data_IF_127769315595
#
_entry.id   IF_127769315595
#
_cell.length_a   1.000
_cell.length_b   1.000
_cell.length_c   1.000
_cell.angle_alpha   90.00
_cell.angle_beta   90.00
_cell.angle_gamma   90.00
#
_symmetry.space_group_name_H-M   'P 1'
#
loop_
_entity.id
_entity.type
_entity.pdbx_description
1 polymer ?
#
# COMPACT_ATOMS: atom_id res chain seq x y z
N UNK A 1 -2.83 25.93 -5.57
CA UNK A 1 -3.08 26.54 -4.30
C UNK A 1 -3.34 25.38 -3.03
N UNK A 2 -4.57 24.54 -2.89
CA UNK A 2 -4.72 23.98 -1.66
C UNK A 2 -3.41 22.68 -1.51
N UNK A 3 -2.61 22.36 -2.83
CA UNK A 3 -1.57 21.93 -2.17
C UNK A 3 -0.52 22.47 -1.34
N UNK A 4 0.00 23.69 -1.87
CA UNK A 4 0.85 24.46 -0.97
C UNK A 4 0.25 24.88 0.33
N UNK A 5 -1.28 24.88 0.71
CA UNK A 5 -2.04 24.81 1.54
C UNK A 5 -1.74 23.76 3.19
N UNK A 6 -1.70 22.45 2.06
CA UNK A 6 -1.14 21.04 3.06
C UNK A 6 0.46 21.56 3.11
N UNK A 7 1.29 21.60 2.87
CA UNK A 7 2.29 21.90 2.59
C UNK A 7 3.27 23.48 3.67
N UNK A 8 2.06 24.14 4.19
CA UNK A 8 2.57 25.20 4.72
C UNK A 8 2.26 25.01 6.29
N UNK A 9 2.84 25.43 6.92
CA UNK A 9 3.25 25.30 8.52
C UNK A 9 2.12 26.23 9.55
N UNK A 10 1.64 27.85 8.40
CA UNK A 10 0.83 28.73 8.82
C UNK A 10 -0.79 27.84 8.88
N UNK A 11 -1.09 27.34 7.37
CA UNK A 11 -2.32 26.98 6.70
C UNK A 11 -2.50 25.54 7.76
N UNK A 12 -1.51 24.59 8.19
CA UNK A 12 -2.06 23.36 8.80
C UNK A 12 -2.23 23.90 10.22
N UNK A 13 -1.68 25.04 10.67
CA UNK A 13 -2.34 25.50 12.22
C UNK A 13 -3.71 25.95 12.66
N UNK A 14 -3.91 26.55 10.75
CA UNK A 14 -5.18 27.02 10.72
C UNK A 14 -6.43 25.96 10.19
N UNK A 15 -7.49 25.36 11.07
CA UNK A 15 -8.43 24.15 11.33
C UNK A 15 -9.19 24.37 9.97
N UNK A 16 -9.60 25.79 9.35
CA UNK A 16 -10.69 26.02 8.56
C UNK A 16 -10.21 25.63 7.06
N UNK A 17 -8.80 26.28 7.32
CA UNK A 17 -8.00 26.75 5.82
C UNK A 17 -7.18 24.71 5.27
N UNK A 18 -6.86 24.57 6.30
CA UNK A 18 -7.03 22.75 6.25
C UNK A 18 -7.76 22.20 5.76
N UNK A 19 -8.85 22.25 6.48
CA UNK A 19 -10.05 21.18 6.07
C UNK A 19 -10.62 21.85 4.40
N UNK A 20 -10.80 23.18 4.27
CA UNK A 20 -10.89 23.73 3.08
C UNK A 20 -10.20 23.26 1.78
N UNK A 21 -8.69 22.94 2.00
CA UNK A 21 -7.60 22.43 1.13
C UNK A 21 -7.42 21.14 1.16
N UNK A 22 -7.98 20.27 1.93
CA UNK A 22 -7.91 19.13 1.86
C UNK A 22 -9.58 18.83 1.26
N UNK A 23 -10.55 19.37 1.32
CA UNK A 23 -12.04 19.15 0.43
C UNK A 23 -11.93 18.92 -0.93
N UNK A 24 -10.98 20.50 -1.40
CA UNK A 24 -10.64 21.16 -2.88
C UNK A 24 -10.07 19.43 -3.59
N UNK A 25 -9.29 18.99 -2.60
CA UNK A 25 -8.20 18.08 -3.41
C UNK A 25 -9.08 16.78 -3.74
N UNK A 26 -9.65 16.28 -2.27
CA UNK A 26 -10.52 15.08 -2.31
C UNK A 26 -11.95 15.73 -3.96
N UNK A 27 -12.59 16.84 -3.99
CA UNK A 27 -13.41 16.92 -5.51
C UNK A 27 -12.53 17.31 -6.52
N UNK A 28 -11.27 17.82 -6.53
CA UNK A 28 -10.50 17.44 -7.47
C UNK A 28 -10.15 15.77 -8.04
N UNK A 29 -9.76 15.16 -7.38
CA UNK A 29 -9.60 13.57 -7.52
C UNK A 29 -10.67 13.58 -7.90
N UNK A 30 -12.09 13.70 -7.29
CA UNK A 30 -13.38 12.73 -7.87
C UNK A 30 -13.80 13.20 -9.14
N UNK A 31 -13.40 14.34 -9.55
CA UNK A 31 -13.14 14.80 -11.24
C UNK A 31 -13.02 14.05 -12.00
N UNK A 32 -11.46 13.75 -11.25
CA UNK A 32 -10.34 13.59 -12.65
C UNK A 32 -10.88 11.86 -12.58
N UNK A 33 -11.14 11.59 -11.99
CA UNK A 33 -11.80 9.43 -12.19
C UNK A 33 -12.83 9.77 -13.19
N UNK A 34 -13.81 10.86 -13.28
CA UNK A 34 -14.93 10.79 -14.02
C UNK A 34 -15.97 10.66 -13.49
N UNK A 35 -17.53 11.18 -13.53
CA UNK A 35 -18.80 11.46 -13.60
C UNK A 35 -19.22 10.13 -13.18
N UNK A 36 -18.74 8.88 -14.37
CA UNK A 36 -19.21 7.52 -14.53
C UNK A 36 -18.42 6.66 -14.12
N UNK A 37 -17.32 6.76 -13.26
CA UNK A 37 -15.96 6.11 -12.60
C UNK A 37 -16.67 5.20 -11.88
N UNK A 38 -16.71 3.91 -11.77
CA UNK A 38 -16.91 2.84 -10.41
C UNK A 38 -15.74 3.24 -9.14
N UNK A 39 -14.20 4.30 -9.80
CA UNK A 39 -13.53 3.79 -8.91
C UNK A 39 -13.42 5.58 -8.21
N UNK A 40 -13.61 5.52 -6.66
CA UNK A 40 -13.80 6.62 -6.06
C UNK A 40 -12.05 7.08 -5.22
N UNK A 41 -11.24 7.91 -5.57
CA UNK A 41 -10.26 8.13 -5.36
C UNK A 41 -10.22 9.17 -4.00
N UNK A 42 -9.57 8.93 -3.19
CA UNK A 42 -9.70 9.88 -1.79
C UNK A 42 -7.84 10.16 -1.24
N UNK A 43 -7.38 11.46 -0.96
CA UNK A 43 -6.21 11.69 -0.04
C UNK A 43 -6.32 10.35 0.75
N UNK A 44 -6.60 9.54 1.51
CA UNK A 44 -6.54 8.45 2.49
C UNK A 44 -7.39 7.58 2.06
N UNK A 45 -7.97 7.72 1.33
CA UNK A 45 -9.17 5.98 1.09
C UNK A 45 -9.01 5.76 -0.44
N UNK A 46 -9.59 4.84 -1.12
CA UNK A 46 -9.95 4.16 -2.61
C UNK A 46 -11.40 3.29 -1.86
N UNK A 47 -12.48 3.45 -2.88
CA UNK A 47 -13.44 2.67 -2.75
C UNK A 47 -13.47 2.70 -4.51
N UNK A 48 -14.20 1.17 -4.52
CA UNK A 48 -15.00 0.70 -5.63
C UNK A 48 -16.47 0.67 -5.41
N UNK A 49 -16.95 0.63 -5.91
CA UNK A 49 -18.48 0.81 -6.44
C UNK A 49 -19.00 -0.61 -6.32
N UNK A 50 -18.23 -1.46 -7.06
CA UNK A 50 -18.85 -2.64 -8.24
C UNK A 50 -18.24 -3.89 -7.37
N UNK A 51 -16.27 -3.73 -6.92
CA UNK A 51 -15.44 -4.82 -6.48
C UNK A 51 -15.65 -4.38 -5.12
N UNK A 52 -15.41 -5.70 -4.03
CA UNK A 52 -15.26 -5.36 -2.60
C UNK A 52 -14.00 -6.24 -2.63
N UNK A 53 -12.86 -5.24 -1.69
CA UNK A 53 -11.77 -5.56 -1.05
C UNK A 53 -11.98 -7.08 -0.11
N UNK A 54 -13.03 -7.20 0.23
CA UNK A 54 -13.47 -8.53 1.08
C UNK A 54 -13.81 -10.04 0.52
N UNK A 55 -13.72 -10.00 -0.91
CA UNK A 55 -14.13 -11.16 -2.12
C UNK A 55 -13.03 -11.07 -3.12
N UNK A 56 -11.96 -12.79 -2.84
CA UNK A 56 -10.71 -12.90 -3.47
C UNK A 56 -11.18 -12.84 -4.94
N UNK A 57 -12.10 -13.18 -5.40
CA UNK A 57 -12.88 -13.00 -7.16
C UNK A 57 -12.58 -11.69 -7.35
N UNK A 58 -13.08 -10.37 -6.37
CA UNK A 58 -13.08 -8.64 -7.04
C UNK A 58 -11.28 -8.15 -6.55
N UNK A 59 -10.42 -9.27 -6.45
CA UNK A 59 -9.19 -8.63 -6.20
C UNK A 59 -8.01 -9.47 -6.92
N UNK A 60 -8.85 -10.67 -7.24
CA UNK A 60 -8.19 -11.52 -8.90
C UNK A 60 -8.73 -10.63 -10.01
N UNK A 61 -10.08 -10.29 -9.60
CA UNK A 61 -10.76 -8.84 -10.92
C UNK A 61 -9.80 -7.83 -10.89
N UNK A 62 -9.51 -7.31 -9.31
CA UNK A 62 -8.57 -6.01 -10.01
C UNK A 62 -7.56 -6.28 -10.60
N UNK A 63 -6.47 -7.10 -9.99
CA UNK A 63 -5.32 -7.84 -11.10
C UNK A 63 -5.28 -8.00 -12.20
N UNK A 64 -6.87 -8.65 -12.86
CA UNK A 64 -6.82 -8.91 -14.14
C UNK A 64 -7.01 -7.32 -14.96
N UNK A 65 -7.75 -7.21 -14.33
CA UNK A 65 -7.75 -5.83 -14.98
C UNK A 65 -8.82 -4.66 -14.35
N UNK A 66 -7.36 -3.46 -14.52
CA UNK A 66 -7.67 -2.48 -14.04
C UNK A 66 -7.64 -1.12 -14.65
N UNK A 67 -7.65 -1.44 -15.95
CA UNK A 67 -7.06 -0.29 -16.84
C UNK A 67 -7.67 1.21 -16.90
N UNK A 68 -9.19 1.09 -16.55
CA UNK A 68 -9.82 2.52 -16.05
C UNK A 68 -9.91 3.33 -14.92
N UNK A 69 -8.34 2.54 -13.98
CA UNK A 69 -8.17 2.63 -12.62
C UNK A 69 -7.74 4.46 -12.65
N UNK A 70 -8.03 5.54 -11.54
CA UNK A 70 -7.56 6.54 -12.34
C UNK A 70 -5.68 6.28 -11.03
N UNK A 71 -5.39 5.26 -10.96
CA UNK A 71 -4.04 4.95 -10.57
C UNK A 71 -3.52 4.03 -11.77
N UNK A 72 -3.71 3.26 -12.29
CA UNK A 72 -3.67 3.25 -13.78
C UNK A 72 -2.31 3.92 -14.59
N UNK A 73 -2.35 5.17 -14.88
CA UNK A 73 -1.21 5.99 -15.28
C UNK A 73 0.45 5.76 -14.61
N UNK A 74 0.26 6.14 -13.62
CA UNK A 74 0.99 5.54 -12.19
C UNK A 74 1.50 4.24 -12.31
N UNK A 75 1.49 2.93 -11.94
CA UNK A 75 1.42 1.79 -12.33
C UNK A 75 2.05 1.58 -13.28
N UNK A 76 1.14 2.08 -14.65
CA UNK A 76 2.24 1.79 -15.88
C UNK A 76 3.83 2.58 -15.73
N UNK A 77 3.56 3.46 -15.60
CA UNK A 77 5.14 4.50 -15.44
C UNK A 77 5.94 3.49 -14.31
N UNK A 78 5.49 3.36 -13.65
CA UNK A 78 6.16 2.34 -12.36
C UNK A 78 7.12 1.08 -13.25
N UNK A 79 5.98 0.41 -13.64
CA UNK A 79 6.08 -0.94 -14.02
C UNK A 79 7.09 -0.99 -15.47
N UNK A 80 7.15 0.57 -16.25
CA UNK A 80 8.12 0.68 -17.16
C UNK A 80 9.17 1.20 -16.74
N UNK A 81 9.42 1.95 -15.31
CA UNK A 81 11.41 2.26 -14.68
C UNK A 81 11.62 1.41 -14.30
N UNK A 82 10.78 0.24 -13.64
CA UNK A 82 11.06 -1.24 -12.97
C UNK A 82 11.86 -1.94 -14.28
N UNK A 83 10.83 -2.18 -15.38
CA UNK A 83 11.37 -2.95 -16.53
C UNK A 83 12.82 -2.63 -17.20
N UNK A 84 13.63 -1.39 -16.73
CA UNK A 84 14.94 -0.45 -17.14
C UNK A 84 15.60 -1.80 -16.30
N UNK A 85 15.96 -1.83 -15.26
CA UNK A 85 16.77 -2.36 -14.37
C UNK A 85 15.82 -3.28 -13.57
N UNK A 86 15.58 -4.98 -13.61
CA UNK A 86 14.33 -5.23 -13.17
C UNK A 86 14.71 -5.85 -12.30
N UNK A 87 14.52 -5.88 -11.12
CA UNK A 87 14.45 -6.76 -9.82
C UNK A 87 14.59 -8.35 -9.60
N UNK A 88 14.78 -8.57 -8.99
CA UNK A 88 14.43 -10.00 -8.79
C UNK A 88 13.02 -10.65 -8.32
N UNK A 89 13.09 -9.71 -6.84
CA UNK A 89 11.91 -9.78 -6.01
C UNK A 89 11.39 -8.08 -6.08
N UNK A 90 10.19 -8.13 -5.94
CA UNK A 90 9.37 -7.01 -5.02
C UNK A 90 8.22 -7.51 -4.11
N UNK A 91 8.31 -6.49 -3.05
CA UNK A 91 7.69 -6.92 -1.90
C UNK A 91 6.79 -5.47 -1.77
N UNK A 92 5.07 -5.90 -2.01
CA UNK A 92 3.96 -5.31 -1.64
C UNK A 92 3.35 -5.21 -0.02
N UNK A 93 3.79 -3.99 0.49
CA UNK A 93 3.22 -3.77 2.25
C UNK A 93 1.69 -3.39 2.06
N UNK A 94 0.56 -4.12 2.19
CA UNK A 94 -0.34 -3.91 2.14
C UNK A 94 -0.80 -3.89 3.59
N UNK A 95 -1.05 -2.29 4.22
CA UNK A 95 -1.22 -2.12 5.31
C UNK A 95 -3.06 -1.93 6.04
N UNK A 96 -3.76 -1.61 4.93
CA UNK A 96 -5.59 -1.19 4.87
C UNK A 96 -6.13 -1.55 3.64
N UNK A 97 -7.80 -2.04 4.33
CA UNK A 97 -8.43 -2.94 3.45
C UNK A 97 -8.68 -1.78 2.28
N UNK A 98 -8.54 -0.72 2.03
CA UNK A 98 -8.84 0.16 1.16
C UNK A 98 -7.85 0.06 -0.09
N UNK A 99 -6.25 -0.50 0.23
CA UNK A 99 -5.61 -0.28 -0.39
C UNK A 99 -5.54 -2.22 -1.36
N UNK A 100 -6.49 -2.95 -0.98
CA UNK A 100 -6.07 -4.12 -1.37
C UNK A 100 -6.50 -4.31 -2.93
N UNK A 101 -7.32 -3.70 -3.59
CA UNK A 101 -8.10 -3.81 -4.88
C UNK A 101 -6.45 -2.85 -5.55
N UNK A 102 -5.94 -1.75 -5.08
CA UNK A 102 -4.75 -0.86 -5.75
C UNK A 102 -3.87 -1.97 -5.80
N UNK A 103 -3.38 -2.46 -4.77
CA UNK A 103 -2.45 -3.75 -4.47
C UNK A 103 -2.61 -4.69 -5.59
N UNK A 104 -3.82 -4.91 -5.69
CA UNK A 104 -3.67 -6.33 -6.58
C UNK A 104 -3.92 -6.13 -8.17
N UNK A 105 -4.15 -4.38 -8.23
CA UNK A 105 -4.15 -3.99 -10.18
C UNK A 105 -2.70 -3.95 -9.95
N UNK A 106 -1.60 -3.42 -9.20
CA UNK A 106 -0.22 -3.15 -9.33
C UNK A 106 0.46 -4.58 -9.37
N UNK A 107 0.01 -5.33 -8.22
CA UNK A 107 0.58 -6.78 -8.75
C UNK A 107 0.09 -7.54 -10.06
N UNK A 108 -0.98 -7.18 -10.68
CA UNK A 108 -1.06 -7.69 -12.54
C UNK A 108 -0.39 -6.60 -12.99
N UNK A 109 -0.28 -5.45 -12.83
CA UNK A 109 0.45 -4.46 -13.88
C UNK A 109 1.86 -4.70 -13.80
N UNK A 110 2.39 -5.18 -12.89
CA UNK A 110 4.08 -5.45 -12.17
C UNK A 110 4.08 -7.20 -12.97
N UNK A 111 3.57 -8.48 -12.69
CA UNK A 111 3.68 -9.53 -13.45
C UNK A 111 3.38 -9.30 -14.80
N UNK A 112 2.98 -8.62 -15.26
CA UNK A 112 2.40 -8.51 -16.99
C UNK A 112 3.88 -7.79 -17.47
N UNK A 113 4.40 -6.82 -17.04
CA UNK A 113 5.85 -5.87 -17.33
C UNK A 113 7.24 -6.62 -16.91
N UNK A 114 7.09 -7.18 -16.26
CA UNK A 114 8.37 -8.03 -15.29
C UNK A 114 7.85 -9.41 -15.17
N UNK A 115 7.75 -10.54 -15.89
CA UNK A 115 7.34 -11.69 -15.86
C UNK A 115 8.10 -12.68 -14.53
N UNK A 116 9.26 -12.44 -15.23
CA UNK A 116 10.97 -13.13 -14.28
C UNK A 116 10.51 -12.47 -12.74
N UNK A 117 10.34 -11.32 -12.41
CA UNK A 117 10.10 -10.50 -11.41
C UNK A 117 9.04 -11.74 -9.99
N UNK A 118 9.76 -12.04 -8.99
CA UNK A 118 8.78 -12.92 -8.28
C UNK A 118 8.00 -11.37 -7.29
N UNK A 119 6.82 -11.48 -6.52
CA UNK A 119 5.95 -10.25 -6.72
C UNK A 119 5.39 -11.13 -5.08
N UNK A 120 6.08 -10.62 -4.03
CA UNK A 120 5.59 -11.40 -2.65
C UNK A 120 4.21 -10.17 -2.19
N UNK A 121 3.54 -10.52 -1.19
CA UNK A 121 2.54 -9.63 -0.46
C UNK A 121 2.34 -9.67 1.13
N UNK A 122 2.61 -8.71 1.67
CA UNK A 122 2.74 -8.76 2.92
C UNK A 122 1.69 -7.57 3.93
N UNK A 123 2.23 -7.36 4.97
CA UNK A 123 1.69 -6.10 5.54
C UNK A 123 0.18 -6.57 6.79
N UNK A 124 -0.08 -5.54 7.58
CA UNK A 124 -0.68 -5.64 8.55
C UNK A 124 -2.05 -6.26 7.84
N UNK A 125 -3.04 -5.97 6.60
CA UNK A 125 -3.80 -6.17 5.96
C UNK A 125 -3.82 -8.12 6.25
N UNK A 126 -2.80 -8.21 5.50
CA UNK A 126 -2.69 -9.75 5.36
C UNK A 126 -2.48 -10.40 6.51
N UNK A 127 -1.94 -10.06 7.35
CA UNK A 127 -2.13 -10.42 8.87
C UNK A 127 -3.37 -10.87 9.15
N UNK A 128 -4.27 -10.09 9.26
CA UNK A 128 -5.82 -9.75 9.38
C UNK A 128 -6.43 -11.34 8.74
N UNK A 129 -5.69 -11.03 7.42
CA UNK A 129 -6.56 -12.35 6.67
C UNK A 129 -5.63 -13.73 6.88
N UNK A 130 -4.89 -14.24 7.87
CA UNK A 130 -4.42 -15.47 7.95
C UNK A 130 -5.47 -16.19 8.20
N UNK A 131 -5.09 -17.76 7.74
CA UNK A 131 -6.44 -18.90 7.83
C UNK A 131 -7.74 -18.76 7.37
N UNK A 132 -8.09 -17.37 6.77
CA UNK A 132 -8.84 -16.82 5.90
C UNK A 132 -8.65 -16.81 4.24
N UNK A 133 -7.69 -16.33 3.99
CA UNK A 133 -7.03 -16.59 2.88
C UNK A 133 -5.76 -17.49 2.45
N UNK A 134 -5.90 -18.42 2.04
CA UNK A 134 -5.25 -19.73 1.14
C UNK A 134 -3.50 -18.94 1.11
N UNK A 135 -2.43 -19.62 1.34
CA UNK A 135 -1.27 -19.08 0.98
C UNK A 135 -1.22 -18.37 -0.77
N UNK A 136 -2.00 -19.55 -1.52
CA UNK A 136 -1.67 -19.48 -2.91
C UNK A 136 -3.14 -18.70 -3.34
N UNK A 137 -3.91 -18.18 -2.67
CA UNK A 137 -5.17 -17.44 -3.12
C UNK A 137 -4.77 -16.41 -3.89
N UNK A 138 -3.97 -15.84 -4.08
CA UNK A 138 -3.30 -14.47 -5.09
C UNK A 138 -3.14 -15.09 -5.99
N UNK A 139 -2.95 -16.02 -6.58
CA UNK A 139 -2.28 -16.75 -7.73
C UNK A 139 -2.86 -16.51 -9.07
N UNK A 140 -2.41 -16.30 -10.09
CA UNK A 140 -1.16 -16.09 -10.51
C UNK A 140 -0.36 -14.55 -10.27
N UNK A 141 -0.90 -13.58 -9.82
CA UNK A 141 -0.20 -12.11 -9.63
C UNK A 141 0.61 -12.35 -8.43
N UNK A 142 0.69 -12.89 -7.37
CA UNK A 142 1.42 -12.92 -5.88
C UNK A 142 2.10 -14.05 -5.99
N UNK A 143 3.36 -14.70 -6.02
CA UNK A 143 4.20 -15.22 -6.14
C UNK A 143 4.08 -16.16 -4.48
N UNK A 144 3.91 -15.19 -3.58
CA UNK A 144 3.92 -15.72 -2.06
C UNK A 144 3.14 -14.41 -1.03
N UNK A 145 1.92 -14.78 -0.35
CA UNK A 145 1.24 -14.12 0.85
C UNK A 145 2.17 -14.21 1.80
N UNK A 146 2.93 -13.34 2.85
CA UNK A 146 3.56 -13.24 3.92
C UNK A 146 2.25 -12.66 5.25
N UNK A 147 2.35 -13.53 5.96
CA UNK A 147 2.07 -13.30 7.06
C UNK A 147 2.33 -12.92 8.42
N UNK A 148 1.86 -11.75 8.79
CA UNK A 148 2.86 -11.29 10.30
C UNK A 148 4.21 -10.51 9.02
N UNK A 149 5.56 -10.55 10.22
CA UNK A 149 6.80 -10.09 10.27
C UNK A 149 6.91 -10.22 8.28
N UNK A 150 7.63 -9.30 7.26
CA UNK A 150 7.93 -9.59 5.86
C UNK A 150 9.43 -10.04 6.13
N UNK A 151 10.02 -9.04 7.14
CA UNK A 151 11.77 -8.68 6.94
C UNK A 151 12.54 -10.39 6.59
N UNK A 152 12.18 -11.36 7.17
CA UNK A 152 12.66 -12.26 7.09
C UNK A 152 12.22 -13.23 6.00
N UNK A 153 11.17 -13.05 5.19
CA UNK A 153 10.51 -13.58 3.94
C UNK A 153 10.74 -12.71 2.86
N UNK A 154 11.19 -11.71 3.05
CA UNK A 154 11.74 -10.75 1.82
C UNK A 154 13.06 -10.76 1.58
N UNK A 155 14.02 -11.27 2.80
CA UNK A 155 15.73 -11.36 2.76
C UNK A 155 15.38 -12.71 2.12
N UNK A 156 14.65 -14.05 2.20
CA UNK A 156 14.63 -15.05 1.63
C UNK A 156 14.92 -15.10 0.20
N UNK A 157 13.43 -14.58 0.02
CA UNK A 157 13.11 -14.54 -1.66
C UNK A 157 13.79 -13.38 -1.86
N UNK A 158 14.71 -12.38 -1.66
CA UNK A 158 15.76 -11.50 -2.06
C UNK A 158 17.12 -12.75 -2.50
N UNK A 159 17.30 -13.79 -2.10
CA UNK A 159 18.64 -14.52 -1.69
C UNK A 159 19.70 -13.93 -1.04
N UNK A 160 19.40 -13.01 0.08
CA UNK A 160 19.98 -12.21 1.02
C UNK A 160 20.40 -13.23 2.60
N UNK A 161 21.53 -13.40 2.96
CA UNK A 161 21.63 -13.69 4.36
C UNK A 161 20.24 -13.03 4.81
N UNK A 162 19.73 -13.83 6.48
CA UNK A 162 18.70 -13.72 7.44
C UNK A 162 20.04 -13.29 8.15
N UNK A 163 20.16 -11.96 8.65
CA UNK A 163 20.78 -11.56 9.63
C UNK A 163 19.87 -12.49 11.21
N UNK A 164 20.83 -12.76 12.04
CA UNK A 164 20.67 -13.27 13.82
C UNK A 164 18.84 -11.97 14.54
N UNK A 165 18.04 -12.87 14.97
CA UNK A 165 16.60 -12.10 15.38
C UNK A 165 17.31 -10.83 16.23
N UNK A 166 18.06 -10.86 17.20
CA UNK A 166 18.30 -9.90 17.69
C UNK A 166 18.66 -8.46 16.87
N UNK A 167 19.85 -8.15 15.82
CA UNK A 167 19.68 -7.62 14.97
C UNK A 167 18.57 -7.17 14.08
N UNK A 168 17.57 -7.82 13.70
CA UNK A 168 16.69 -7.28 13.02
C UNK A 168 15.74 -6.65 14.45
N UNK A 169 15.60 -7.00 15.49
CA UNK A 169 14.97 -6.43 16.72
C UNK A 169 15.38 -4.41 16.87
N UNK A 170 17.17 -4.84 16.48
CA UNK A 170 17.47 -3.53 16.73
C UNK A 170 18.07 -2.37 15.38
N UNK A 171 17.08 -3.29 14.34
CA UNK A 171 17.60 -2.79 12.96
C UNK A 171 16.68 -0.98 13.67
N UNK A 172 17.66 0.28 12.82
CA UNK A 172 16.96 1.25 13.05
C UNK A 172 16.28 1.55 11.57
N UNK A 173 15.38 2.52 10.96
CA UNK A 173 15.09 2.76 9.89
C UNK A 173 15.86 4.08 9.40
N UNK A 174 16.16 3.11 8.47
CA UNK A 174 16.82 4.39 7.29
C UNK A 174 15.80 5.08 6.72
N UNK A 175 15.52 6.71 6.58
CA UNK A 175 14.76 7.44 5.82
C UNK A 175 15.45 8.10 5.06
N UNK A 176 16.86 8.27 4.56
CA UNK A 176 17.79 8.86 3.61
C UNK A 176 17.20 9.38 2.68
N UNK A 177 16.38 8.11 2.03
CA UNK A 177 15.87 8.06 0.85
C UNK A 177 14.89 8.08 0.44
N UNK A 178 13.86 8.43 1.78
CA UNK A 178 12.22 9.01 1.50
C UNK A 178 11.91 10.43 0.66
N UNK A 179 11.17 10.40 -0.13
CA UNK A 179 10.98 11.98 -0.56
C UNK A 179 10.00 12.64 0.28
N UNK A 180 10.21 13.25 1.23
CA UNK A 180 9.81 14.05 2.15
C UNK A 180 9.00 15.36 1.59
N UNK A 181 9.88 15.47 0.73
CA UNK A 181 9.40 16.99 -0.28
C UNK A 181 8.15 16.60 -0.95
N UNK A 182 7.50 15.61 -1.26
CA UNK A 182 6.15 14.78 -1.98
C UNK A 182 5.17 14.85 -0.92
N UNK A 183 5.61 14.77 0.37
CA UNK A 183 4.22 14.66 1.43
C UNK A 183 3.39 15.69 1.48
N UNK A 184 2.47 15.58 1.65
CA UNK A 184 1.22 16.46 1.97
C UNK A 184 1.35 17.10 3.42
N UNK A 185 2.42 17.68 4.03
CA UNK A 185 2.70 17.65 5.06
C UNK A 185 3.50 19.45 5.42
N UNK A 186 3.76 19.95 6.55
CA UNK A 186 4.03 21.08 6.62
C UNK A 186 5.69 20.94 6.88
N UNK A 187 5.85 19.69 7.40
CA UNK A 187 7.45 19.33 7.76
C UNK A 187 7.60 17.53 7.39
N UNK A 188 8.93 17.59 8.06
CA UNK A 188 8.89 15.74 7.61
C UNK A 188 8.19 15.34 9.13
N UNK A 189 7.31 14.32 9.03
CA UNK A 189 6.67 13.24 9.37
C UNK A 189 7.10 11.72 9.81
N UNK A 190 7.95 11.78 10.29
CA UNK A 190 8.12 10.30 10.59
C UNK A 190 7.81 9.55 11.25
N UNK A 191 6.84 8.26 10.87
CA UNK A 191 6.16 7.20 11.99
C UNK A 191 7.25 6.38 12.62
N UNK A 192 6.94 6.42 14.22
CA UNK A 192 7.64 4.83 14.67
C UNK A 192 6.59 4.02 15.67
N UNK A 193 7.53 3.23 15.77
CA UNK A 193 6.58 1.98 16.47
C UNK A 193 7.09 2.25 18.11
N UNK A 194 6.73 2.23 19.21
CA UNK A 194 7.82 1.91 20.64
C UNK A 194 7.16 0.69 21.18
N UNK A 195 6.42 0.06 20.43
CA UNK A 195 6.05 -1.11 20.25
C UNK A 195 5.10 -2.45 19.53
N UNK A 196 5.49 -3.66 19.82
CA UNK A 196 4.61 -4.32 19.25
C UNK A 196 3.78 -5.37 19.33
N UNK A 197 2.82 -5.27 19.08
CA UNK A 197 1.78 -6.38 19.84
C UNK A 197 1.04 -5.31 20.81
N UNK A 198 -0.83 -6.35 21.23
CA UNK A 198 -1.33 -5.84 21.98
C UNK A 198 -1.29 -6.35 23.55
N UNK A 199 -1.03 -5.24 24.36
CA UNK A 199 -0.85 -5.87 25.97
C UNK A 199 -2.70 -6.52 25.94
N UNK A 200 -3.24 -5.85 25.80
CA UNK A 200 -4.86 -6.02 26.00
C UNK A 200 -5.45 -7.31 24.89
N UNK A 201 -4.83 -7.63 23.91
CA UNK A 201 -4.90 -8.92 23.15
C UNK A 201 -6.95 -9.22 23.22
N UNK A 202 -7.87 -9.02 23.26
CA UNK A 202 -9.38 -8.96 23.86
C UNK A 202 -10.05 -8.54 22.63
N UNK A 203 -9.75 -7.76 22.23
CA UNK A 203 -10.60 -6.81 21.16
C UNK A 203 -11.56 -7.84 20.13
N UNK A 204 -12.51 -8.06 20.08
CA UNK A 204 -13.14 -9.02 18.89
C UNK A 204 -12.86 -8.61 17.80
N UNK A 205 -12.29 -7.40 17.62
CA UNK A 205 -12.68 -6.44 16.21
C UNK A 205 -11.13 -6.18 15.61
N UNK A 206 -10.38 -6.39 16.51
CA UNK A 206 -8.69 -6.19 16.14
C UNK A 206 -8.04 -7.40 15.77
N UNK A 207 -7.67 -7.39 14.59
CA UNK A 207 -6.27 -8.45 14.71
C UNK A 207 -5.26 -8.41 15.25
N UNK A 208 -4.60 -7.33 15.98
CA UNK A 208 -3.42 -7.45 16.84
C UNK A 208 -3.91 -8.63 18.25
N UNK A 209 -4.77 -9.16 18.12
CA UNK A 209 -5.54 -10.16 19.53
C UNK A 209 -5.09 -11.47 18.83
N UNK A 210 -3.78 -11.38 18.86
CA UNK A 210 -3.05 -12.85 18.47
C UNK A 210 -2.17 -12.99 19.87
#
# INVERSE_FOLDING_TARGET
>A
RSLAQLTSPAAYRNRDRHHNAVSALRQVLRLAAGPTSDHIPDLAQYTHLVRSPMRSGDLLAAAADFQDSPYGPYFHDLARRLALAPPGVIGLSVGYLHQALPAMALAGTLRRALPDTRVIMGGALLGCWQGRLAPDGLAPWVDRVVFGDGAVPLLEEAGLPCPAPDLLERAEPDFSDTPFDLYLAPGRVVPMATSEGCFWSRCSYCPEAV
#
